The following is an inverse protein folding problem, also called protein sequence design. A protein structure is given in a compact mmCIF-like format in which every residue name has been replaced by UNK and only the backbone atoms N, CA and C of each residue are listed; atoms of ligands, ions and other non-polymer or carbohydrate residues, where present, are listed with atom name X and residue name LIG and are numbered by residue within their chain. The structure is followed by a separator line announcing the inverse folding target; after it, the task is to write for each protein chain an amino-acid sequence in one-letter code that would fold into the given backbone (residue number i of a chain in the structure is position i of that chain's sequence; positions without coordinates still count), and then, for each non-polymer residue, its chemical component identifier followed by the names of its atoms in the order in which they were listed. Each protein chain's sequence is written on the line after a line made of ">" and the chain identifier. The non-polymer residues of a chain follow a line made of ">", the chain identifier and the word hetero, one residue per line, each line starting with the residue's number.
data_IF_554371369536
#
_entry.id   IF_554371369536
#
_cell.length_a   1.000
_cell.length_b   1.000
_cell.length_c   1.000
_cell.angle_alpha   90.00
_cell.angle_beta   90.00
_cell.angle_gamma   90.00
#
_symmetry.space_group_name_H-M   'P 1'
#
loop_
_entity.id
_entity.type
_entity.pdbx_description
1 polymer ?
#
# COMPACT_ATOMS: atom_id res chain seq x y z
N UNK A 1 -18.15 34.64 53.53
CA UNK A 1 -19.51 34.06 54.99
C UNK A 1 -20.21 32.99 54.64
N UNK A 2 -20.74 32.18 55.17
CA UNK A 2 -21.44 31.16 55.21
C UNK A 2 -21.51 29.58 54.03
N UNK A 3 -21.39 28.94 54.23
CA UNK A 3 -21.53 27.49 54.66
C UNK A 3 -22.93 27.24 54.47
N UNK A 4 -23.28 26.04 54.37
CA UNK A 4 -23.25 24.55 54.79
C UNK A 4 -24.18 23.71 53.73
N UNK A 5 -23.65 22.59 53.59
CA UNK A 5 -23.72 21.26 54.02
C UNK A 5 -25.25 20.98 54.49
N UNK A 6 -25.67 19.18 53.78
CA UNK A 6 -26.12 18.58 54.70
C UNK A 6 -26.42 17.08 53.66
N UNK A 7 -25.70 15.98 53.21
CA UNK A 7 -25.83 15.02 54.06
C UNK A 7 -27.06 14.01 53.46
N UNK A 8 -26.94 12.75 52.97
CA UNK A 8 -27.11 11.57 53.44
C UNK A 8 -28.04 10.66 53.64
N UNK A 9 -28.31 9.55 52.97
CA UNK A 9 -29.19 8.58 53.59
C UNK A 9 -29.49 7.25 52.76
N UNK A 10 -28.18 6.31 52.24
CA UNK A 10 -28.39 5.32 52.92
C UNK A 10 -29.98 4.54 52.83
N UNK A 11 -30.31 3.09 51.92
CA UNK A 11 -30.96 2.13 52.52
C UNK A 11 -30.93 1.08 51.56
N UNK A 12 -30.18 0.26 52.00
CA UNK A 12 -29.61 -1.81 51.89
C UNK A 12 -31.08 -2.51 51.89
N UNK A 13 -31.15 -3.28 51.14
CA UNK A 13 -31.97 -3.99 51.86
C UNK A 13 -31.34 -5.51 50.68
N UNK A 14 -30.99 -6.42 51.23
CA UNK A 14 -30.64 -7.73 50.83
C UNK A 14 -30.98 -8.92 50.37
N UNK A 15 -30.67 -9.74 49.18
CA UNK A 15 -30.33 -11.58 49.81
C UNK A 15 -31.64 -11.96 48.89
N UNK A 16 -31.50 -13.21 47.88
CA UNK A 16 -31.52 -14.64 48.01
C UNK A 16 -30.94 -14.66 46.61
N UNK A 17 -30.03 -15.81 47.26
CA UNK A 17 -28.89 -16.87 45.75
C UNK A 17 -30.78 -17.45 45.06
N UNK A 18 -30.29 -18.19 43.57
CA UNK A 18 -30.45 -19.53 43.78
C UNK A 18 -29.65 -20.17 42.41
N UNK A 19 -28.67 -20.82 42.62
CA UNK A 19 -27.75 -21.45 41.67
C UNK A 19 -28.88 -22.19 41.01
N UNK A 20 -28.21 -22.36 39.31
CA UNK A 20 -28.30 -23.51 38.30
C UNK A 20 -28.22 -22.81 36.79
N UNK A 21 -27.05 -23.81 36.81
CA UNK A 21 -26.02 -23.64 35.40
C UNK A 21 -26.77 -24.27 34.22
N UNK A 22 -26.96 -23.46 33.07
CA UNK A 22 -26.00 -23.74 31.39
C UNK A 22 -26.08 -23.02 30.57
N UNK A 23 -24.49 -22.93 30.75
CA UNK A 23 -24.31 -22.35 29.52
C UNK A 23 -25.00 -22.48 28.05
N UNK A 24 -25.65 -21.40 27.42
CA UNK A 24 -25.93 -21.09 26.14
C UNK A 24 -24.50 -20.53 25.37
N UNK A 25 -24.64 -21.32 23.81
CA UNK A 25 -23.47 -20.43 23.00
C UNK A 25 -23.89 -19.42 22.95
N UNK A 26 -23.11 -18.43 23.05
CA UNK A 26 -23.01 -16.97 22.15
C UNK A 26 -23.15 -16.73 21.16
N UNK A 27 -24.16 -17.10 20.16
CA UNK A 27 -24.66 -16.80 18.91
C UNK A 27 -24.22 -14.96 19.01
N UNK A 28 -22.93 -15.11 18.05
CA UNK A 28 -22.76 -12.96 18.48
C UNK A 28 -24.87 -12.89 17.54
N UNK A 29 -25.03 -12.54 17.67
CA UNK A 29 -26.40 -11.41 17.02
C UNK A 29 -25.49 -10.76 16.61
N UNK A 30 -25.41 -9.97 15.22
CA UNK A 30 -25.08 -8.93 14.88
C UNK A 30 -26.22 -8.29 14.77
N UNK A 31 -25.96 -7.64 15.30
CA UNK A 31 -27.05 -6.31 15.86
C UNK A 31 -26.26 -4.92 15.48
N UNK A 32 -26.77 -4.38 14.49
CA UNK A 32 -26.57 -3.29 14.13
C UNK A 32 -26.46 -2.36 15.24
N UNK A 33 -25.14 -1.95 16.32
CA UNK A 33 -25.70 -0.96 17.24
C UNK A 33 -25.88 0.97 16.86
N UNK A 34 -27.31 0.81 16.50
CA UNK A 34 -27.48 2.26 17.10
C UNK A 34 -26.87 3.03 17.95
N UNK A 35 -25.83 3.91 17.74
CA UNK A 35 -25.02 4.39 18.92
C UNK A 35 -25.89 5.11 20.00
N UNK A 36 -25.87 4.58 21.31
CA UNK A 36 -26.93 5.87 22.15
C UNK A 36 -26.46 6.91 21.83
N UNK A 37 -27.40 7.62 21.18
CA UNK A 37 -27.04 9.28 21.41
C UNK A 37 -26.93 9.83 22.35
N UNK A 38 -26.14 10.18 23.27
CA UNK A 38 -25.55 11.38 24.31
C UNK A 38 -26.14 12.61 22.91
N UNK A 39 -27.05 13.54 23.69
CA UNK A 39 -26.81 14.74 23.32
C UNK A 39 -26.33 15.76 22.27
N UNK A 40 -24.95 15.82 22.84
CA UNK A 40 -23.48 16.10 21.95
C UNK A 40 -23.25 14.90 21.44
N UNK A 41 -23.24 14.45 19.93
CA UNK A 41 -23.18 13.85 19.25
C UNK A 41 -21.32 13.64 19.16
N UNK A 42 -21.06 12.13 18.97
CA UNK A 42 -19.66 11.35 19.50
C UNK A 42 -18.98 12.35 18.33
N UNK A 43 -17.58 12.95 18.28
CA UNK A 43 -16.23 13.52 17.76
C UNK A 43 -15.03 12.13 17.15
N UNK A 44 -15.04 11.79 16.33
CA UNK A 44 -13.72 11.04 15.84
C UNK A 44 -12.60 12.20 15.92
N UNK A 45 -11.55 12.24 16.11
CA UNK A 45 -10.22 12.79 15.59
C UNK A 45 -10.05 11.90 14.52
N UNK A 46 -9.57 12.48 13.05
CA UNK A 46 -8.95 12.00 12.16
C UNK A 46 -8.03 12.07 11.17
N UNK A 47 -7.10 11.49 11.39
CA UNK A 47 -5.75 12.16 10.24
C UNK A 47 -5.34 11.39 9.17
N UNK A 48 -5.26 11.69 7.93
CA UNK A 48 -5.06 11.18 6.66
C UNK A 48 -3.45 11.92 6.09
N UNK A 49 -2.93 11.48 4.80
CA UNK A 49 -1.57 11.86 4.49
C UNK A 49 -2.05 12.41 2.88
N UNK A 50 -2.99 12.20 2.78
CA UNK A 50 -3.37 12.95 0.91
C UNK A 50 -4.03 14.42 0.94
N UNK A 51 -3.15 15.11 1.07
CA UNK A 51 -3.01 17.13 0.62
C UNK A 51 -4.18 17.18 -0.47
N UNK A 52 -3.59 16.41 -1.27
CA UNK A 52 -4.51 16.24 -2.60
C UNK A 52 -5.23 15.87 -2.91
N UNK A 53 -5.96 15.06 -1.81
CA UNK A 53 -7.07 14.58 -2.24
C UNK A 53 -7.83 15.29 -1.24
N UNK A 54 -7.81 16.20 -0.21
CA UNK A 54 -8.63 16.22 0.61
C UNK A 54 -10.44 16.92 0.69
N UNK A 55 -10.77 17.39 -0.90
CA UNK A 55 -11.85 17.29 -0.90
C UNK A 55 -12.86 16.10 -1.13
N UNK A 56 -11.77 15.04 -1.69
CA UNK A 56 -11.99 13.64 -2.13
C UNK A 56 -12.62 13.03 -0.70
N UNK A 57 -11.66 13.14 0.29
CA UNK A 57 -11.81 12.63 2.05
C UNK A 57 -13.13 13.02 2.49
N UNK A 58 -13.64 14.51 2.67
CA UNK A 58 -14.09 15.44 3.20
C UNK A 58 -15.54 14.44 2.54
N UNK A 59 -15.53 14.80 1.43
CA UNK A 59 -17.02 13.96 0.94
C UNK A 59 -17.15 12.62 1.08
N UNK A 60 -16.13 11.56 1.17
CA UNK A 60 -16.19 10.27 1.66
C UNK A 60 -16.40 10.17 2.80
N UNK A 61 -15.64 11.05 3.93
CA UNK A 61 -16.50 11.30 5.53
C UNK A 61 -18.06 11.93 5.40
N UNK A 62 -18.23 12.92 4.78
CA UNK A 62 -19.69 13.65 4.93
C UNK A 62 -20.59 12.23 4.26
N UNK A 63 -20.27 11.39 3.56
CA UNK A 63 -21.29 9.99 3.07
C UNK A 63 -20.91 9.37 4.19
N UNK A 64 -20.00 8.69 5.18
CA UNK A 64 -20.44 7.96 6.09
C UNK A 64 -21.25 8.73 7.03
N UNK A 65 -20.73 9.99 7.72
CA UNK A 65 -21.75 10.43 8.62
C UNK A 65 -23.07 10.28 8.03
N UNK A 66 -23.43 10.47 7.39
CA UNK A 66 -24.89 10.24 6.68
C UNK A 66 -25.18 9.14 6.42
N UNK A 67 -24.37 8.20 6.91
CA UNK A 67 -24.65 6.46 6.54
C UNK A 67 -24.96 6.54 8.62
N UNK A 68 -24.54 7.33 9.35
CA UNK A 68 -23.72 7.09 10.83
C UNK A 68 -24.32 8.22 11.88
N UNK A 69 -25.40 7.99 11.77
CA UNK A 69 -26.30 8.99 12.44
C UNK A 69 -25.79 9.31 13.87
N UNK A 70 -25.01 10.68 14.73
CA UNK A 70 -24.51 10.81 15.92
C UNK A 70 -23.08 11.08 15.90
N UNK A 71 -22.60 10.13 14.75
CA UNK A 71 -21.10 10.14 14.65
C UNK A 71 -20.48 11.44 13.55
N UNK A 72 -19.32 12.47 13.91
CA UNK A 72 -19.08 13.58 13.00
C UNK A 72 -17.61 13.11 13.38
N UNK A 73 -16.77 13.58 12.53
CA UNK A 73 -15.35 13.50 12.43
C UNK A 73 -14.61 14.52 11.86
N UNK A 74 -13.61 14.94 12.72
CA UNK A 74 -12.71 15.66 12.53
C UNK A 74 -11.62 15.74 11.91
N UNK A 75 -11.55 15.89 10.55
CA UNK A 75 -10.65 15.63 9.66
C UNK A 75 -9.52 16.83 10.04
N UNK A 76 -7.87 15.67 10.01
CA UNK A 76 -6.93 16.57 9.95
C UNK A 76 -5.74 15.77 9.02
N UNK A 77 -4.97 16.81 8.45
CA UNK A 77 -4.02 16.09 6.81
C UNK A 77 -2.78 16.48 7.30
N UNK A 78 -1.72 15.43 6.71
CA UNK A 78 -0.23 15.81 6.85
C UNK A 78 0.23 14.84 5.28
N UNK A 79 1.49 15.11 5.37
CA UNK A 79 2.28 14.44 4.09
C UNK A 79 2.94 13.29 4.62
N UNK A 80 2.80 12.29 3.55
CA UNK A 80 3.29 11.25 3.23
C UNK A 80 5.28 11.15 4.48
N UNK A 81 5.66 12.20 4.26
CA UNK A 81 6.99 12.09 4.49
C UNK A 81 6.98 12.76 6.06
N UNK A 82 6.40 13.53 6.89
CA UNK A 82 5.69 14.18 8.35
C UNK A 82 4.74 13.10 8.88
N UNK A 83 4.18 12.44 8.28
CA UNK A 83 2.95 11.46 9.15
C UNK A 83 3.97 11.06 10.34
N UNK A 84 4.84 10.41 10.55
CA UNK A 84 6.09 9.86 11.40
C UNK A 84 5.90 11.12 12.80
N UNK A 85 6.09 11.90 12.19
CA UNK A 85 6.73 13.55 13.18
C UNK A 85 5.17 14.08 13.36
N UNK A 86 4.38 14.02 13.28
CA UNK A 86 2.77 14.15 13.17
C UNK A 86 2.27 13.20 14.85
N UNK A 87 2.57 12.13 14.49
CA UNK A 87 2.23 10.70 15.56
C UNK A 87 2.80 11.00 16.89
N UNK A 88 4.27 11.13 16.46
CA UNK A 88 5.26 11.04 17.74
C UNK A 88 4.67 12.71 18.27
N UNK A 89 4.86 13.87 17.76
CA UNK A 89 3.90 14.58 18.84
C UNK A 89 2.51 14.47 19.17
N UNK A 90 1.92 14.13 18.41
CA UNK A 90 0.54 14.29 19.00
C UNK A 90 0.30 12.97 20.15
N UNK A 91 1.20 11.92 20.14
CA UNK A 91 1.51 11.43 21.26
C UNK A 91 1.83 12.44 22.56
N UNK A 92 3.07 12.63 21.94
CA UNK A 92 3.80 13.66 23.33
C UNK A 92 3.07 14.43 23.29
N UNK A 93 1.91 15.31 22.97
CA UNK A 93 0.82 16.35 23.79
C UNK A 93 0.03 15.56 24.75
N UNK A 94 -0.27 14.20 24.34
CA UNK A 94 -1.15 13.13 24.65
C UNK A 94 -2.49 13.58 23.88
N UNK A 95 -2.56 14.10 23.03
CA UNK A 95 -3.59 14.43 21.74
C UNK A 95 -3.50 13.53 20.38
N UNK A 96 -3.59 12.53 21.06
CA UNK A 96 -3.46 11.66 19.70
C UNK A 96 -5.00 11.21 18.99
N UNK A 97 -5.03 11.12 17.80
CA UNK A 97 -6.05 10.93 16.75
C UNK A 97 -6.35 9.17 16.94
N UNK A 98 -7.98 9.55 16.86
CA UNK A 98 -8.70 8.26 17.08
C UNK A 98 -8.31 7.19 16.52
N UNK A 99 -8.67 8.08 14.73
CA UNK A 99 -8.37 7.12 13.68
C UNK A 99 -7.40 8.00 12.77
N UNK A 100 -6.39 7.30 12.28
CA UNK A 100 -5.19 7.84 11.16
C UNK A 100 -4.45 6.75 10.42
N UNK A 101 -4.18 7.93 9.53
CA UNK A 101 -3.51 6.54 8.66
C UNK A 101 -2.05 6.34 9.17
N UNK A 102 -1.44 4.63 9.05
CA UNK A 102 -1.05 3.71 9.95
C UNK A 102 -0.08 2.85 8.22
N UNK A 103 1.13 3.03 8.27
CA UNK A 103 1.58 2.30 7.26
C UNK A 103 1.54 0.58 7.73
N UNK A 104 1.31 -0.53 7.21
CA UNK A 104 1.48 -1.74 6.93
C UNK A 104 2.92 -1.62 8.13
N UNK A 105 3.70 -1.49 7.28
CA UNK A 105 5.37 -1.53 7.70
C UNK A 105 5.49 -1.14 9.18
N UNK A 106 4.94 -0.43 9.72
CA UNK A 106 4.85 -0.01 11.26
C UNK A 106 3.89 -0.56 12.43
N UNK A 107 2.56 -1.02 12.04
CA UNK A 107 1.48 -1.72 12.13
C UNK A 107 2.41 -2.50 13.88
N UNK A 108 3.30 -3.77 13.04
CA UNK A 108 4.41 -4.62 14.12
C UNK A 108 4.52 -3.65 15.51
N UNK A 109 5.42 -2.91 14.98
CA UNK A 109 6.10 -1.89 16.07
C UNK A 109 5.41 -1.31 16.99
N UNK A 110 3.87 -0.60 16.29
CA UNK A 110 2.68 0.08 17.23
C UNK A 110 2.51 -0.83 18.10
N UNK A 111 1.98 -2.04 17.38
CA UNK A 111 1.27 -3.14 18.23
C UNK A 111 2.21 -3.68 19.91
N UNK A 112 3.67 -4.06 19.46
CA UNK A 112 4.29 -4.47 20.41
C UNK A 112 4.16 -3.11 21.53
N UNK A 113 4.12 -2.09 21.06
CA UNK A 113 3.79 -0.64 22.35
C UNK A 113 2.25 -0.54 22.85
N UNK A 114 1.36 -1.28 22.40
CA UNK A 114 0.05 -1.51 23.10
C UNK A 114 -0.76 -0.33 21.89
N UNK A 115 -0.16 0.40 21.31
CA UNK A 115 -0.60 1.90 21.12
C UNK A 115 -1.87 1.48 19.47
N UNK A 116 -2.60 0.10 19.31
CA UNK A 116 -3.17 -0.45 18.44
C UNK A 116 -4.49 -0.51 18.85
N UNK A 117 -5.62 -0.51 18.35
CA UNK A 117 -6.31 -1.04 18.92
C UNK A 117 -6.57 -2.87 18.10
N UNK A 118 -7.01 -3.60 19.20
CA UNK A 118 -7.09 -4.96 18.35
C UNK A 118 -8.63 -4.89 17.32
N UNK A 119 -8.41 -4.97 16.09
CA UNK A 119 -10.00 -4.83 15.45
C UNK A 119 -10.27 -6.39 15.33
N UNK A 120 -9.68 -7.28 15.51
CA UNK A 120 -10.52 -8.81 15.40
C UNK A 120 -11.42 -9.16 15.95
N UNK A 121 -11.87 -8.59 16.68
CA UNK A 121 -13.19 -9.09 17.92
C UNK A 121 -14.37 -8.41 17.36
N UNK A 122 -14.04 -7.15 15.79
CA UNK A 122 -14.91 -6.17 15.77
C UNK A 122 -15.24 -6.84 14.69
N UNK A 123 -14.10 -7.46 13.50
CA UNK A 123 -14.60 -8.20 12.34
C UNK A 123 -15.03 -9.30 12.15
N UNK A 124 -16.38 -9.15 10.99
CA UNK A 124 -16.97 -10.45 10.75
C UNK A 124 -16.19 -10.83 9.76
N UNK A 125 -16.82 -12.05 8.81
CA UNK A 125 -15.94 -12.84 8.00
C UNK A 125 -16.59 -12.12 6.75
N UNK A 126 -17.87 -11.46 6.74
CA UNK A 126 -17.93 -10.79 5.18
C UNK A 126 -17.13 -8.92 5.12
N UNK A 127 -17.22 -8.83 6.38
CA UNK A 127 -15.86 -7.51 6.62
C UNK A 127 -14.73 -7.96 6.17
N UNK A 128 -14.15 -8.91 6.59
CA UNK A 128 -12.77 -9.57 5.79
C UNK A 128 -12.83 -10.24 4.59
N UNK A 129 -13.95 -10.34 4.06
CA UNK A 129 -13.69 -11.07 2.69
C UNK A 129 -13.88 -10.02 1.85
N UNK A 130 -14.41 -8.99 2.10
CA UNK A 130 -14.62 -7.46 1.79
C UNK A 130 -13.54 -6.94 0.89
N UNK A 131 -12.60 -7.10 1.61
CA UNK A 131 -10.66 -6.88 1.34
C UNK A 131 -10.58 -7.46 0.06
N UNK A 132 -9.32 -7.05 -0.90
CA UNK A 132 -8.22 -7.52 -1.69
C UNK A 132 -7.75 -8.98 -1.23
N UNK A 133 -7.66 -10.11 -1.94
CA UNK A 133 -7.02 -11.14 -1.28
C UNK A 133 -5.88 -10.69 -0.85
N UNK A 134 -5.34 -11.62 0.32
CA UNK A 134 -3.96 -11.03 1.21
C UNK A 134 -3.68 -9.53 1.65
N UNK A 135 -4.74 -8.57 1.71
CA UNK A 135 -4.60 -7.21 1.71
C UNK A 135 -4.61 -7.46 3.16
N UNK A 136 -5.43 -7.71 4.49
CA UNK A 136 -5.11 -7.76 5.54
C UNK A 136 -3.93 -8.55 6.25
N UNK A 137 -3.69 -9.43 5.43
CA UNK A 137 -2.43 -9.76 5.77
C UNK A 137 -1.09 -9.05 6.64
N UNK A 138 -1.38 -7.75 5.93
CA UNK A 138 -0.43 -6.66 5.95
C UNK A 138 -0.46 -5.83 7.17
N UNK A 139 -1.58 -5.85 7.70
CA UNK A 139 -2.16 -5.23 9.07
C UNK A 139 -2.42 -6.28 10.40
N UNK A 140 -2.23 -7.39 9.84
CA UNK A 140 -2.36 -8.42 11.14
C UNK A 140 -0.70 -9.32 11.67
N UNK A 141 -0.97 -9.11 12.76
CA UNK A 141 0.09 -9.28 13.69
C UNK A 141 -0.25 -11.04 14.51
N UNK A 142 0.96 -12.09 14.10
CA UNK A 142 0.25 -13.71 14.32
C UNK A 142 -1.02 -13.72 13.92
N UNK A 143 -2.34 -13.75 14.54
CA UNK A 143 -3.83 -13.72 14.09
C UNK A 143 -5.03 -12.62 14.46
N UNK A 144 -4.13 -11.50 14.80
CA UNK A 144 -5.05 -10.69 15.32
C UNK A 144 -4.81 -9.05 14.12
N UNK A 145 -5.62 -8.70 13.63
CA UNK A 145 -5.83 -7.27 13.28
C UNK A 145 -5.70 -5.96 13.77
N UNK A 146 -4.68 -4.98 13.07
CA UNK A 146 -4.76 -4.07 14.52
C UNK A 146 -4.49 -3.03 13.30
N UNK A 147 -5.08 -3.02 11.91
CA UNK A 147 -6.00 -1.75 10.95
C UNK A 147 -6.36 -2.30 9.72
N UNK A 148 -6.98 -1.54 8.46
CA UNK A 148 -7.25 -2.23 7.83
C UNK A 148 -6.75 -1.17 6.36
N UNK A 149 -6.26 -2.11 5.27
CA UNK A 149 -5.70 -1.49 3.95
C UNK A 149 -6.99 -0.75 3.75
N UNK A 150 -6.35 0.54 2.79
CA UNK A 150 -7.57 1.49 2.64
C UNK A 150 -6.98 1.73 0.64
N UNK A 151 -6.00 1.59 0.32
CA UNK A 151 -5.48 1.81 -0.98
C UNK A 151 -4.44 0.70 -1.27
N UNK A 152 -4.16 0.40 -2.59
CA UNK A 152 -3.40 -0.09 -3.05
C UNK A 152 -2.25 0.74 -3.78
N UNK A 153 -0.89 0.32 -4.00
CA UNK A 153 -0.03 0.23 -4.59
C UNK A 153 0.78 -0.46 -5.61
N UNK A 154 1.17 -0.08 -6.76
CA UNK A 154 1.75 -1.08 -7.78
C UNK A 154 2.98 -0.36 -9.13
N UNK A 155 3.84 -1.03 -9.29
CA UNK A 155 4.27 -0.66 -10.13
C UNK A 155 4.02 -0.87 -11.73
N UNK A 156 3.43 -0.39 -12.25
CA UNK A 156 3.02 -0.61 -13.81
C UNK A 156 3.90 0.40 -14.69
N UNK A 157 3.64 0.14 -16.15
CA UNK A 157 4.49 0.48 -17.53
C UNK A 157 3.05 1.48 -17.86
N UNK A 158 3.28 2.40 -17.50
CA UNK A 158 2.02 3.67 -18.65
C UNK A 158 2.88 4.44 -19.92
N UNK A 159 1.83 3.68 -21.22
CA UNK A 159 2.57 4.50 -22.46
C UNK A 159 1.90 5.55 -23.12
N UNK A 160 2.63 5.92 -23.85
CA UNK A 160 1.49 6.68 -24.98
C UNK A 160 0.80 6.43 -26.15
N UNK A 161 -0.50 5.92 -25.93
CA UNK A 161 -1.12 5.29 -26.57
C UNK A 161 -1.31 5.63 -28.56
N UNK A 162 -1.32 7.71 -28.45
CA UNK A 162 -1.32 8.00 -29.60
C UNK A 162 0.12 7.64 -30.47
N UNK A 163 1.41 7.54 -29.40
CA UNK A 163 2.32 7.13 -29.92
C UNK A 163 2.85 5.81 -30.50
N UNK A 164 2.09 4.79 -29.64
CA UNK A 164 2.07 3.50 -30.39
C UNK A 164 1.38 3.16 -31.51
N UNK A 165 -0.13 3.96 -31.39
CA UNK A 165 -0.86 3.57 -32.87
C UNK A 165 -0.51 4.18 -33.71
N UNK A 166 0.40 4.92 -33.57
CA UNK A 166 1.19 6.16 -34.98
C UNK A 166 2.26 5.21 -35.40
N UNK A 167 3.13 4.54 -34.61
CA UNK A 167 4.04 3.40 -34.91
C UNK A 167 4.04 2.31 -35.32
N UNK A 168 2.64 2.05 -35.09
CA UNK A 168 2.04 0.45 -35.30
C UNK A 168 2.61 -0.72 -33.96
N UNK A 169 3.18 0.02 -32.80
CA UNK A 169 3.64 -1.05 -31.60
C UNK A 169 2.55 -1.50 -30.80
N UNK A 170 2.55 -2.51 -30.03
CA UNK A 170 2.11 -3.48 -29.10
C UNK A 170 2.49 -3.18 -27.96
N UNK A 171 1.72 -3.43 -27.16
CA UNK A 171 1.83 -3.96 -25.82
C UNK A 171 2.81 -5.09 -26.04
N UNK A 172 3.99 -5.91 -25.45
CA UNK A 172 4.31 -6.65 -25.51
C UNK A 172 3.99 -7.83 -24.35
N UNK A 173 4.11 -9.10 -24.96
CA UNK A 173 3.76 -10.28 -24.27
C UNK A 173 4.67 -10.98 -23.59
N UNK A 174 5.85 -10.40 -23.91
CA UNK A 174 7.29 -11.17 -22.91
C UNK A 174 8.02 -10.06 -22.93
N UNK A 175 9.38 -10.49 -21.91
CA UNK A 175 10.27 -9.55 -21.13
C UNK A 175 11.43 -9.39 -22.86
N UNK A 176 11.00 -10.88 -23.80
CA UNK A 176 12.23 -10.65 -24.98
C UNK A 176 11.85 -9.62 -25.83
N UNK A 177 10.11 -9.34 -26.43
CA UNK A 177 9.23 -8.80 -26.85
C UNK A 177 9.33 -7.10 -26.09
N UNK A 178 9.34 -7.22 -25.17
CA UNK A 178 9.57 -5.66 -24.43
C UNK A 178 10.87 -5.33 -24.96
N UNK A 179 11.94 -6.06 -24.57
CA UNK A 179 13.13 -5.57 -25.22
C UNK A 179 13.76 -5.02 -26.21
N UNK A 180 13.19 -5.87 -27.16
CA UNK A 180 12.67 -5.60 -28.34
C UNK A 180 12.26 -4.09 -28.51
N UNK A 181 10.75 -4.05 -28.54
CA UNK A 181 10.10 -2.61 -28.26
C UNK A 181 11.02 -1.49 -27.95
N UNK A 182 11.52 -1.78 -26.83
CA UNK A 182 12.98 -0.53 -26.27
C UNK A 182 13.79 -0.30 -27.06
N UNK A 183 14.14 -1.19 -27.73
CA UNK A 183 15.34 -1.01 -28.88
C UNK A 183 14.76 -0.40 -30.15
N UNK A 184 13.57 -0.82 -30.68
CA UNK A 184 12.51 -0.02 -31.99
C UNK A 184 12.30 1.64 -31.37
N UNK A 185 12.26 1.63 -29.82
CA UNK A 185 11.81 3.44 -29.60
C UNK A 185 13.38 3.81 -29.49
N UNK A 186 14.74 3.26 -28.96
CA UNK A 186 15.67 4.41 -28.78
C UNK A 186 16.15 4.40 -30.18
N UNK A 187 15.98 3.45 -31.63
CA UNK A 187 16.22 3.39 -32.69
C UNK A 187 15.27 5.13 -33.18
N UNK A 188 13.88 5.21 -32.57
CA UNK A 188 13.38 6.02 -33.10
C UNK A 188 14.09 8.07 -32.26
N UNK A 189 15.01 7.74 -31.24
CA UNK A 189 15.35 8.72 -30.45
C UNK A 189 15.24 8.97 -29.75
N UNK A 190 13.86 8.64 -28.64
CA UNK A 190 13.24 8.20 -27.76
C UNK A 190 13.96 7.81 -26.71
N UNK A 191 13.67 8.21 -25.39
CA UNK A 191 14.11 7.39 -24.33
C UNK A 191 12.68 6.25 -23.85
N UNK A 192 13.38 5.02 -23.98
CA UNK A 192 11.93 3.79 -24.45
C UNK A 192 11.12 3.84 -23.00
N UNK A 193 11.57 4.03 -21.57
CA UNK A 193 11.26 3.64 -20.63
C UNK A 193 12.10 4.50 -20.06
N UNK A 194 11.02 5.71 -19.23
CA UNK A 194 11.71 6.71 -18.23
C UNK A 194 11.26 5.96 -17.14
N UNK A 195 12.48 6.46 -16.02
CA UNK A 195 12.17 5.46 -14.36
C UNK A 195 13.02 6.15 -13.72
N UNK A 196 12.46 6.46 -12.45
CA UNK A 196 13.55 7.09 -11.20
C UNK A 196 14.42 6.22 -10.88
N UNK A 197 15.36 6.25 -10.81
CA UNK A 197 16.54 5.30 -10.13
C UNK A 197 17.07 6.02 -9.10
N UNK A 198 16.92 7.10 -8.52
CA UNK A 198 17.42 7.16 -7.28
C UNK A 198 17.09 6.53 -6.04
N UNK A 199 17.88 6.37 -5.21
CA UNK A 199 17.65 5.92 -3.94
C UNK A 199 16.27 5.64 -3.85
N UNK A 200 15.83 7.00 -3.32
CA UNK A 200 13.96 7.34 -2.79
C UNK A 200 13.25 7.55 -4.00
N UNK A 201 13.35 7.13 -5.06
CA UNK A 201 12.77 6.84 -6.54
C UNK A 201 12.03 5.39 -6.07
N UNK A 202 12.65 4.55 -6.03
CA UNK A 202 12.47 3.09 -5.91
C UNK A 202 12.17 1.80 -7.53
N UNK A 203 11.61 2.94 -8.83
CA UNK A 203 10.98 2.14 -9.83
C UNK A 203 12.41 1.22 -10.21
N UNK A 204 13.18 1.47 -10.43
CA UNK A 204 14.38 0.92 -10.92
C UNK A 204 14.58 -0.21 -10.14
N UNK A 205 15.02 -0.47 -8.75
CA UNK A 205 14.69 -1.05 -8.08
C UNK A 205 13.22 -2.52 -7.89
N UNK A 206 12.29 -1.46 -7.87
CA UNK A 206 11.28 -2.35 -8.23
C UNK A 206 10.85 -3.54 -9.43
N UNK A 207 11.66 -2.77 -10.76
CA UNK A 207 11.77 -3.67 -11.68
C UNK A 207 12.79 -4.48 -11.29
N UNK A 208 13.74 -4.53 -10.86
CA UNK A 208 14.73 -5.73 -10.36
C UNK A 208 13.71 -7.11 -9.71
N UNK A 209 13.45 -6.22 -8.82
CA UNK A 209 12.35 -7.05 -7.55
C UNK A 209 11.55 -7.78 -8.45
N UNK A 210 10.80 -7.78 -9.48
CA UNK A 210 9.81 -7.86 -10.65
C UNK A 210 10.42 -8.75 -11.44
N UNK A 211 11.38 -8.50 -12.35
CA UNK A 211 12.49 -9.86 -12.63
C UNK A 211 12.82 -10.79 -12.07
N UNK A 212 13.49 -10.47 -10.65
CA UNK A 212 13.79 -11.46 -9.88
C UNK A 212 12.70 -12.62 -9.54
N UNK A 213 11.32 -11.88 -9.42
CA UNK A 213 10.28 -12.94 -9.04
C UNK A 213 9.60 -13.71 -10.25
N UNK A 214 10.25 -13.62 -11.39
CA UNK A 214 9.80 -13.55 -12.59
C UNK A 214 10.87 -15.18 -13.20
N UNK A 215 12.12 -15.05 -12.01
CA UNK A 215 12.95 -16.23 -12.55
C UNK A 215 12.61 -17.16 -11.53
N UNK A 216 12.31 -16.40 -10.21
CA UNK A 216 12.43 -17.07 -8.89
C UNK A 216 10.41 -18.32 -9.36
N UNK A 217 10.13 -17.80 -10.32
CA UNK A 217 8.50 -18.37 -10.64
C UNK A 217 9.25 -19.84 -11.77
N UNK A 218 9.88 -19.24 -12.57
CA UNK A 218 10.74 -20.42 -13.52
C UNK A 218 11.48 -21.51 -12.95
N UNK A 219 11.65 -21.20 -11.79
CA UNK A 219 12.83 -22.11 -10.91
C UNK A 219 11.94 -22.66 -9.97
N UNK A 220 10.78 -22.86 -10.22
CA UNK A 220 9.56 -23.20 -9.00
C UNK A 220 9.25 -23.08 -8.08
N UNK A 221 9.90 -21.66 -7.09
CA UNK A 221 10.59 -21.29 -5.92
C UNK A 221 9.22 -20.32 -5.33
N UNK A 222 8.09 -19.83 -6.01
CA UNK A 222 6.69 -18.65 -5.55
C UNK A 222 6.25 -19.19 -4.50
N UNK A 223 6.52 -20.64 -4.25
CA UNK A 223 5.32 -21.68 -3.55
C UNK A 223 6.19 -21.43 -1.71
N UNK A 224 7.50 -20.75 -2.03
CA UNK A 224 7.94 -20.44 -0.31
C UNK A 224 7.86 -19.74 0.50
N UNK A 225 7.12 -19.54 1.46
CA UNK A 225 6.75 -18.83 2.33
C UNK A 225 7.82 -18.16 3.15
N UNK A 226 9.25 -18.06 3.28
CA UNK A 226 10.29 -17.42 3.38
C UNK A 226 10.77 -16.60 2.50
N UNK A 227 10.59 -16.89 0.75
CA UNK A 227 10.68 -16.18 -0.32
C UNK A 227 9.64 -15.03 0.05
N UNK A 228 8.19 -15.39 -0.15
CA UNK A 228 7.22 -14.30 -0.27
C UNK A 228 6.89 -13.41 0.94
N UNK A 229 7.38 -13.42 2.17
CA UNK A 229 7.97 -12.90 3.08
C UNK A 229 9.27 -12.09 3.08
N UNK A 230 10.32 -11.87 2.00
CA UNK A 230 11.10 -11.46 2.03
C UNK A 230 12.65 -11.64 3.01
N UNK A 231 12.44 -12.97 4.12
CA UNK A 231 13.58 -13.56 4.58
C UNK A 231 13.87 -15.01 3.77
N UNK A 232 14.06 -15.07 2.60
CA UNK A 232 14.92 -15.84 1.86
C UNK A 232 16.32 -15.16 1.78
N UNK A 233 17.19 -15.96 2.49
CA UNK A 233 19.01 -15.63 2.03
C UNK A 233 19.35 -16.98 1.81
N UNK A 234 18.96 -17.73 0.85
CA UNK A 234 19.78 -18.54 0.01
C UNK A 234 19.18 -18.65 -1.21
N UNK A 235 19.09 -17.26 -2.15
CA UNK A 235 18.98 -17.28 -3.33
C UNK A 235 20.02 -17.91 -4.06
N UNK A 236 19.96 -18.42 -5.79
CA UNK A 236 20.26 -19.27 -6.30
C UNK A 236 20.58 -18.57 -7.78
N UNK A 237 20.69 -17.33 -7.74
CA UNK A 237 21.21 -17.15 -8.94
C UNK A 237 19.92 -16.18 -9.45
N UNK A 238 18.56 -15.95 -8.53
CA UNK A 238 17.41 -15.19 -9.61
C UNK A 238 17.70 -14.16 -9.21
N UNK A 239 18.23 -13.29 -7.96
CA UNK A 239 18.28 -11.64 -7.25
C UNK A 239 19.45 -11.15 -7.98
N UNK A 240 20.71 -12.34 -8.58
CA UNK A 240 21.92 -11.84 -9.38
C UNK A 240 21.61 -11.97 -10.63
N UNK A 241 20.35 -12.33 -11.47
CA UNK A 241 19.77 -12.15 -12.77
C UNK A 241 19.36 -11.09 -13.12
N UNK A 242 17.91 -11.23 -11.73
CA UNK A 242 17.14 -10.01 -11.97
C UNK A 242 17.91 -8.42 -12.18
N UNK A 243 19.24 -8.84 -11.34
CA UNK A 243 19.69 -7.71 -11.41
C UNK A 243 21.08 -6.96 -12.42
N UNK A 244 21.24 -8.12 -13.35
CA UNK A 244 21.96 -7.97 -14.37
C UNK A 244 21.11 -7.44 -15.76
N UNK A 245 19.70 -8.11 -15.04
CA UNK A 245 19.18 -7.64 -16.58
C UNK A 245 18.50 -6.02 -16.69
N UNK A 246 18.10 -5.96 -15.26
CA UNK A 246 17.86 -4.46 -15.12
C UNK A 246 19.51 -3.78 -15.60
N UNK A 247 20.34 -3.76 -15.44
CA UNK A 247 21.79 -3.27 -15.28
C UNK A 247 21.94 -3.27 -17.07
N UNK A 248 22.11 -4.81 -17.83
CA UNK A 248 21.98 -4.58 -19.17
C UNK A 248 21.42 -3.55 -20.10
N UNK A 249 19.88 -3.25 -19.25
CA UNK A 249 19.16 -2.46 -19.89
C UNK A 249 19.83 -1.40 -19.81
N UNK A 250 20.38 -0.32 -18.26
CA UNK A 250 20.66 0.82 -18.33
C UNK A 250 22.05 1.29 -19.71
N UNK A 251 22.67 0.25 -19.68
CA UNK A 251 23.78 0.05 -20.28
C UNK A 251 23.42 -0.15 -21.62
N UNK A 252 22.26 -0.55 -22.35
CA UNK A 252 21.96 -0.44 -23.62
C UNK A 252 20.89 1.41 -24.01
N UNK A 253 20.79 1.82 -22.36
CA UNK A 253 20.22 2.99 -22.83
C UNK A 253 18.92 3.13 -22.85
N UNK A 254 18.10 2.24 -22.31
CA UNK A 254 16.75 2.71 -22.13
C UNK A 254 16.32 2.92 -21.39
N UNK A 255 16.88 3.44 -20.23
CA UNK A 255 16.02 4.28 -19.67
C UNK A 255 16.68 5.96 -19.57
N UNK A 256 17.47 6.20 -20.49
CA UNK A 256 18.10 7.52 -21.06
C UNK A 256 19.62 7.65 -20.42
N UNK A 257 19.71 8.41 -19.97
CA UNK A 257 21.34 8.90 -19.87
C UNK A 257 21.42 9.18 -18.45
N UNK A 258 21.89 8.65 -17.63
CA UNK A 258 22.41 8.58 -16.36
C UNK A 258 21.08 8.52 -15.24
N UNK A 259 20.47 7.27 -15.35
CA UNK A 259 19.20 6.75 -15.30
C UNK A 259 18.96 6.73 -13.46
N UNK A 260 20.04 6.70 -12.99
CA UNK A 260 20.47 6.93 -10.86
C UNK A 260 20.26 8.22 -10.89
N UNK A 261 20.31 9.26 -11.37
CA UNK A 261 20.04 11.19 -10.65
C UNK A 261 18.97 11.23 -11.42
N UNK A 262 17.91 10.18 -11.92
CA UNK A 262 16.45 10.54 -12.20
C UNK A 262 15.50 10.60 -10.99
N UNK A 263 15.19 11.38 -10.77
CA UNK A 263 13.87 11.34 -10.01
C UNK A 263 12.33 10.96 -10.04
N UNK A 264 11.07 10.83 -9.61
CA UNK A 264 9.83 10.16 -10.17
C UNK A 264 9.35 11.47 -10.81
N UNK A 265 9.62 12.80 -10.32
CA UNK A 265 8.98 14.05 -11.22
C UNK A 265 9.61 14.32 -12.50
N UNK A 266 11.49 14.06 -12.69
CA UNK A 266 12.19 13.83 -13.49
C UNK A 266 11.59 13.18 -14.73
N UNK A 267 11.12 11.67 -14.03
CA UNK A 267 10.65 10.89 -15.23
C UNK A 267 9.46 10.83 -15.65
N UNK A 268 8.42 11.46 -14.66
CA UNK A 268 6.87 11.67 -14.90
C UNK A 268 7.12 12.88 -16.25
N UNK A 269 8.07 14.16 -16.01
CA UNK A 269 8.58 15.23 -17.13
C UNK A 269 9.01 15.10 -18.32
N UNK A 270 9.72 13.53 -18.02
CA UNK A 270 10.21 13.20 -19.64
C UNK A 270 9.23 12.08 -20.22
N UNK A 271 8.44 11.76 -19.57
CA UNK A 271 7.14 10.76 -20.61
C UNK A 271 6.25 11.88 -20.77
N UNK A 272 5.63 13.08 -19.71
CA UNK A 272 4.66 14.04 -20.44
C UNK A 272 5.19 14.94 -21.32
N UNK A 273 6.46 15.57 -21.92
CA UNK A 273 6.94 16.19 -22.38
C UNK A 273 6.87 15.32 -23.81
N UNK A 274 7.02 13.90 -23.47
CA UNK A 274 6.84 13.31 -25.16
C UNK A 274 8.29 12.71 -25.65
N UNK A 275 9.69 12.88 -24.70
CA UNK A 275 11.04 12.56 -24.75
C UNK A 275 10.85 11.15 -24.41
N UNK A 276 9.64 10.36 -23.55
CA UNK A 276 9.87 9.26 -23.08
C UNK A 276 8.59 8.48 -23.82
N UNK A 277 8.78 7.42 -24.50
CA UNK A 277 7.46 6.13 -25.04
C UNK A 277 6.76 5.77 -23.87
N UNK A 278 7.50 5.94 -23.06
CA UNK A 278 6.76 4.77 -21.72
C UNK A 278 7.28 5.12 -20.40
N UNK A 279 6.28 5.25 -19.34
CA UNK A 279 6.85 5.61 -17.87
C UNK A 279 6.65 4.55 -17.27
N UNK A 280 7.85 4.10 -16.46
CA UNK A 280 7.74 3.19 -15.20
C UNK A 280 7.54 3.66 -14.09
N UNK A 281 6.39 3.68 -13.22
CA UNK A 281 5.52 4.56 -12.51
C UNK A 281 4.81 3.68 -11.28
N UNK A 282 4.20 4.45 -10.29
CA UNK A 282 3.64 3.45 -9.02
C UNK A 282 1.98 3.87 -9.46
N UNK A 283 1.16 2.87 -9.36
CA UNK A 283 -0.14 3.62 -9.58
C UNK A 283 -0.84 4.75 -9.09
N UNK A 284 -0.15 5.18 -7.48
CA UNK A 284 -1.08 6.29 -6.72
C UNK A 284 0.01 7.54 -8.13
N UNK A 285 0.70 7.46 -8.57
CA UNK A 285 0.97 8.35 -9.66
C UNK A 285 0.39 9.36 -10.63
N UNK A 286 -0.52 8.34 -11.23
CA UNK A 286 -1.38 8.51 -12.20
C UNK A 286 -2.50 9.47 -11.64
N UNK A 287 -2.85 10.04 -10.72
CA UNK A 287 -3.61 11.21 -10.14
C UNK A 287 -2.72 12.58 -11.09
N UNK A 288 -1.71 12.70 -10.35
CA UNK A 288 -0.70 13.56 -10.98
C UNK A 288 -0.76 13.31 -12.13
N UNK A 289 0.18 12.71 -12.82
CA UNK A 289 0.46 12.70 -14.04
C UNK A 289 -1.37 13.02 -15.17
N UNK A 290 -2.12 12.78 -14.91
CA UNK A 290 -3.54 13.04 -15.66
C UNK A 290 -3.86 14.44 -15.35
N UNK A 291 -3.56 15.21 -13.91
CA UNK A 291 -4.02 16.67 -13.86
C UNK A 291 -2.72 17.52 -13.67
N UNK A 292 -2.00 17.56 -14.85
CA UNK A 292 -0.85 18.49 -15.00
C UNK A 292 -1.17 19.78 -15.75
N UNK A 293 -1.24 20.68 -15.67
CA UNK A 293 -2.19 21.21 -16.85
C UNK A 293 -1.24 21.89 -17.98
N UNK A 294 0.12 22.06 -17.70
CA UNK A 294 1.10 22.43 -19.02
C UNK A 294 1.30 21.23 -20.03
N UNK A 295 0.77 19.73 -19.83
CA UNK A 295 1.32 18.85 -20.63
C UNK A 295 0.39 18.86 -22.19
N UNK A 296 1.08 18.03 -22.95
CA UNK A 296 0.41 17.83 -24.45
C UNK A 296 -0.83 16.67 -24.22
N UNK A 297 -1.95 16.87 -24.63
CA UNK A 297 -3.28 16.21 -24.01
C UNK A 297 -2.47 14.83 -25.06
N UNK A 298 -2.61 13.75 -24.58
CA UNK A 298 -2.19 12.13 -25.43
C UNK A 298 -2.65 11.28 -24.43
N UNK A 299 -3.66 10.42 -25.06
CA UNK A 299 -3.75 9.17 -24.44
C UNK A 299 -3.00 8.25 -23.96
N UNK A 300 -3.46 7.92 -22.37
CA UNK A 300 -2.25 6.75 -21.77
C UNK A 300 -3.19 5.71 -21.62
N UNK A 301 -2.55 4.58 -21.69
CA UNK A 301 -3.36 3.10 -21.26
C UNK A 301 -1.86 2.40 -21.09
N UNK A 302 -1.85 1.44 -20.33
CA UNK A 302 -0.94 0.75 -19.25
C UNK A 302 -1.17 -0.48 -19.50
N UNK A 303 0.13 -1.68 -18.73
CA UNK A 303 0.77 -2.86 -19.17
C UNK A 303 1.44 -3.14 -17.73
N UNK A 304 1.44 -4.15 -17.14
CA UNK A 304 2.47 -4.49 -16.33
C UNK A 304 3.67 -5.24 -17.25
N UNK A 305 4.82 -5.10 -16.31
CA UNK A 305 6.03 -5.89 -16.70
C UNK A 305 5.99 -7.21 -17.47
N UNK A 306 5.73 -7.61 -18.43
CA UNK A 306 5.67 -8.92 -19.24
C UNK A 306 6.84 -10.01 -18.96
N UNK A 307 5.94 -10.72 -18.42
CA UNK A 307 6.96 -12.10 -18.41
C UNK A 307 7.56 -12.74 -19.10
N UNK A 308 8.31 -13.54 -18.57
CA UNK A 308 9.48 -14.42 -19.17
C UNK A 308 8.60 -15.53 -20.52
N UNK A 309 8.54 -15.75 -22.07
CA UNK A 309 8.07 -17.00 -22.16
C UNK A 309 7.48 -17.88 -21.53
N UNK A 310 8.09 -18.75 -20.87
CA UNK A 310 8.30 -19.86 -20.15
C UNK A 310 7.54 -19.85 -18.32
N UNK A 311 6.83 -18.17 -18.37
CA UNK A 311 6.31 -17.84 -17.14
C UNK A 311 4.89 -18.58 -17.65
N UNK A 312 3.86 -18.89 -16.61
CA UNK A 312 2.66 -19.10 -16.51
C UNK A 312 1.83 -17.88 -16.86
N UNK A 313 1.91 -16.88 -16.31
CA UNK A 313 1.25 -15.56 -16.00
C UNK A 313 2.50 -14.41 -15.92
N UNK A 314 1.48 -13.35 -16.05
CA UNK A 314 2.29 -11.90 -15.69
C UNK A 314 2.17 -11.78 -14.27
N UNK A 315 2.80 -11.64 -13.55
CA UNK A 315 2.82 -11.10 -12.12
C UNK A 315 2.76 -9.74 -12.02
N UNK A 316 2.14 -9.42 -11.12
CA UNK A 316 1.85 -8.05 -10.49
C UNK A 316 2.68 -8.41 -8.74
N UNK A 317 3.94 -7.69 -9.16
CA UNK A 317 4.61 -7.79 -7.79
C UNK A 317 4.90 -6.35 -7.61
N UNK A 318 5.43 -5.95 -6.66
CA UNK A 318 5.39 -5.13 -6.04
C UNK A 318 4.42 -4.31 -5.89
N UNK A 319 3.06 -5.11 -5.66
CA UNK A 319 1.49 -4.94 -5.09
C UNK A 319 1.44 -5.32 -3.66
N UNK A 320 0.98 -3.37 -3.18
CA UNK A 320 0.99 -3.80 -1.27
C UNK A 320 -0.37 -2.99 -1.47
N UNK A 321 -0.75 -3.26 0.30
CA UNK A 321 -1.59 -2.29 0.43
C UNK A 321 -0.76 -1.82 1.58
N UNK A 322 0.14 -0.56 1.17
CA UNK A 322 0.67 -0.40 2.28
C UNK A 322 -0.20 0.86 2.96
N UNK A 323 -0.59 1.41 2.45
CA UNK A 323 -1.75 2.66 3.22
C UNK A 323 -2.76 2.25 3.53
N UNK A 324 -3.47 2.27 5.29
CA UNK A 324 -4.63 2.12 5.64
C UNK A 324 -4.76 2.78 6.34
N UNK A 325 -5.83 2.68 7.82
CA UNK A 325 -5.91 2.92 8.99
C UNK A 325 -6.51 2.19 9.89
N UNK A 326 -5.37 2.72 11.13
CA UNK A 326 -5.61 2.13 12.58
C UNK A 326 -6.46 2.99 13.34
N UNK A 327 -6.73 2.51 14.54
CA UNK A 327 -7.38 2.83 15.64
C UNK A 327 -6.46 3.32 16.61
N UNK A 328 -6.59 4.22 17.39
CA UNK A 328 -5.66 4.04 18.40
C UNK A 328 -6.06 3.82 20.20
N UNK A 329 -5.00 2.84 20.64
CA UNK A 329 -5.79 1.66 21.64
C UNK A 329 -6.45 2.25 22.52
N UNK A 330 -6.41 3.70 22.81
CA UNK A 330 -7.19 4.08 24.56
C UNK A 330 -8.02 5.66 23.82
N UNK A 331 -8.36 4.98 22.33
CA UNK A 331 -9.28 6.02 21.78
C UNK A 331 -10.85 5.79 22.88
N UNK A 332 -11.79 6.95 23.50
CA UNK A 332 -12.44 6.91 24.42
C UNK A 332 -14.10 6.67 23.65
N UNK A 333 -13.88 6.55 22.15
CA UNK A 333 -14.92 6.13 21.73
C UNK A 333 -14.65 4.79 20.30
N UNK A 334 -14.28 3.77 20.94
CA UNK A 334 -13.86 2.72 20.30
C UNK A 334 -14.65 2.10 18.66
N UNK A 335 -15.85 1.92 19.61
CA UNK A 335 -17.23 1.46 18.59
C UNK A 335 -17.62 2.86 17.50
N UNK A 336 -17.04 3.86 17.80
CA UNK A 336 -17.52 5.04 16.71
C UNK A 336 -16.34 4.95 15.69
N UNK A 337 -14.85 4.97 16.08
CA UNK A 337 -13.79 4.45 15.64
C UNK A 337 -14.26 3.38 14.22
N UNK A 338 -14.53 2.51 15.06
CA UNK A 338 -14.28 1.34 13.95
C UNK A 338 -15.93 1.54 12.97
N UNK A 339 -17.17 1.72 13.73
CA UNK A 339 -17.75 2.68 12.37
C UNK A 339 -17.31 3.26 10.95
N UNK A 340 -16.69 4.19 11.52
CA UNK A 340 -15.89 5.18 10.51
C UNK A 340 -15.02 4.48 9.82
N UNK A 341 -14.14 3.28 9.91
CA UNK A 341 -13.38 1.86 9.51
C UNK A 341 -14.06 1.11 8.64
N UNK A 342 -15.77 0.65 8.84
CA UNK A 342 -16.70 0.55 8.70
C UNK A 342 -16.80 1.10 6.87
N UNK A 343 -17.29 2.47 7.27
CA UNK A 343 -17.46 3.53 6.27
C UNK A 343 -16.02 3.14 4.83
N UNK A 344 -14.78 3.48 5.64
CA UNK A 344 -13.81 3.83 5.19
C UNK A 344 -13.61 2.80 3.66
N UNK A 345 -13.79 1.24 4.16
CA UNK A 345 -14.16 0.00 3.50
C UNK A 345 -15.55 -0.50 2.88
N UNK A 346 -16.46 0.52 2.90
CA UNK A 346 -17.54 0.47 1.77
C UNK A 346 -17.48 0.34 0.73
N UNK A 347 -17.84 -0.29 0.02
CA UNK A 347 -17.24 -0.56 -1.67
C UNK A 347 -17.71 0.46 -2.44
N UNK A 348 -18.98 0.86 -2.02
CA UNK A 348 -19.68 2.36 -2.89
C UNK A 348 -19.05 3.68 -2.53
N UNK A 349 -18.38 3.53 -1.25
CA UNK A 349 -17.83 4.64 -0.88
C UNK A 349 -16.31 4.66 -1.76
N UNK A 350 -15.51 3.57 -1.22
CA UNK A 350 -14.63 3.63 -2.21
C UNK A 350 -15.13 3.83 -3.60
N UNK A 351 -15.07 3.19 -3.96
CA UNK A 351 -15.69 3.34 -5.72
C UNK A 351 -15.81 4.87 -6.06
N UNK A 352 -16.28 5.86 -5.20
CA UNK A 352 -16.55 7.31 -5.69
C UNK A 352 -15.27 7.69 -5.04
N UNK A 353 -14.35 7.31 -4.17
CA UNK A 353 -12.71 7.53 -3.87
C UNK A 353 -11.82 7.14 -4.73
N UNK A 354 -12.24 6.14 -5.64
CA UNK A 354 -11.03 5.71 -6.58
C UNK A 354 -11.68 6.61 -7.96
N UNK A 355 -12.52 6.69 -7.73
CA UNK A 355 -13.32 7.76 -9.27
C UNK A 355 -12.56 9.42 -9.34
N UNK A 356 -12.63 9.93 -7.58
CA UNK A 356 -12.12 11.13 -7.35
C UNK A 356 -11.15 11.25 -7.22
N UNK A 357 -9.96 10.25 -6.95
CA UNK A 357 -8.17 10.28 -7.02
C UNK A 357 -7.37 9.36 -8.05
N UNK A 358 -8.21 8.93 -8.97
CA UNK A 358 -8.04 7.79 -9.51
C UNK A 358 -6.82 6.39 -8.51
N UNK A 359 -7.21 6.22 -7.22
CA UNK A 359 -6.46 5.24 -6.83
C UNK A 359 -7.31 3.87 -6.28
N UNK A 360 -6.08 2.39 -6.52
CA UNK A 360 -6.71 1.53 -6.30
C UNK A 360 -7.01 1.41 -4.74
N UNK A 361 -8.42 0.46 -4.83
CA UNK A 361 -9.00 0.33 -3.69
C UNK A 361 -8.71 -0.98 -3.09
N UNK A 362 -8.36 -0.71 -1.84
CA UNK A 362 -7.84 -2.13 -0.97
C UNK A 362 -9.32 -3.08 -0.86
N UNK A 363 -10.24 -2.73 -0.87
CA UNK A 363 -11.91 -3.52 -0.92
C UNK A 363 -12.18 -3.76 -2.18
N UNK A 364 -12.50 -5.14 -2.43
CA UNK A 364 -12.86 -6.13 -3.51
C UNK A 364 -14.37 -4.91 -3.91
N UNK A 365 -14.27 -5.99 -5.52
CA UNK A 365 -15.26 -5.33 -6.21
C UNK A 365 -15.87 -3.58 -6.67
N UNK A 366 -14.85 -2.94 -6.25
CA UNK A 366 -15.06 -1.43 -6.17
C UNK A 366 -14.13 -1.30 -8.01
N UNK A 367 -15.49 -0.73 -7.91
CA UNK A 367 -15.81 -0.02 -9.97
C UNK A 367 -15.50 1.23 -9.88
N UNK A 368 -14.90 2.20 -10.66
CA UNK A 368 -15.16 3.52 -11.37
C UNK A 368 -15.40 3.88 -12.88
N UNK A 369 -15.72 4.76 -13.02
CA UNK A 369 -15.31 5.29 -14.43
C UNK A 369 -14.47 5.36 -15.18
N UNK A 370 -13.17 4.87 -14.91
CA UNK A 370 -11.80 4.83 -15.14
C UNK A 370 -11.54 3.76 -16.00
N UNK A 371 -11.15 3.86 -16.73
CA UNK A 371 -10.80 2.29 -17.37
C UNK A 371 -9.35 1.63 -16.91
N UNK A 372 -8.72 2.53 -16.57
CA UNK A 372 -7.34 2.20 -16.03
C UNK A 372 -7.40 1.76 -14.83
N UNK A 373 -7.95 2.69 -13.96
CA UNK A 373 -8.35 2.53 -12.38
C UNK A 373 -8.51 1.46 -12.05
N UNK A 374 -9.72 0.78 -13.39
CA UNK A 374 -10.60 -0.59 -13.13
C UNK A 374 -9.94 -1.86 -13.86
N UNK A 375 -8.72 -1.42 -14.21
CA UNK A 375 -7.90 -2.53 -14.89
C UNK A 375 -6.62 -2.53 -14.00
N UNK A 376 -5.89 -1.50 -13.02
CA UNK A 376 -5.49 -1.90 -11.89
C UNK A 376 -6.18 -2.63 -10.84
N UNK A 377 -7.43 -2.43 -10.49
CA UNK A 377 -7.95 -2.85 -9.09
C UNK A 377 -8.09 -4.56 -10.00
N UNK A 378 -8.25 -4.63 -11.05
CA UNK A 378 -7.69 -6.23 -11.73
C UNK A 378 -6.37 -6.93 -11.76
N UNK A 379 -5.67 -6.23 -11.86
CA UNK A 379 -4.38 -6.32 -11.59
C UNK A 379 -4.32 -7.19 -10.16
N UNK A 380 -4.38 -6.15 -9.19
CA UNK A 380 -4.59 -6.66 -7.85
C UNK A 380 -5.54 -7.77 -7.31
N UNK A 381 -6.42 -7.81 -7.76
CA UNK A 381 -7.26 -9.62 -7.82
C UNK A 381 -6.59 -10.63 -8.37
N UNK A 382 -5.44 -10.05 -9.63
CA UNK A 382 -4.96 -11.45 -9.86
C UNK A 382 -3.55 -11.59 -8.84
N UNK A 383 -3.16 -10.40 -8.71
CA UNK A 383 -1.61 -10.53 -7.64
C UNK A 383 -1.85 -11.03 -6.46
N UNK A 384 -3.02 -11.48 -5.71
CA UNK A 384 -3.56 -11.74 -4.40
C UNK A 384 -2.51 -13.18 -4.11
N UNK A 385 -2.69 -14.26 -5.60
CA UNK A 385 -1.85 -15.08 -5.07
C UNK A 385 -0.57 -15.05 -5.15
N UNK A 386 -0.18 -14.21 -5.59
CA UNK A 386 1.80 -13.99 -6.04
C UNK A 386 2.10 -12.62 -5.40
N UNK A 387 1.56 -12.36 -4.68
CA UNK A 387 1.72 -11.07 -3.97
C UNK A 387 2.83 -11.20 -2.32
N UNK A 388 3.98 -10.86 -3.09
CA UNK A 388 4.79 -10.69 -2.21
C UNK A 388 4.90 -9.58 -0.94
N UNK A 389 4.43 -9.74 0.04
CA UNK A 389 4.11 -9.10 0.54
C UNK A 389 5.67 -8.46 1.59
N UNK A 390 6.38 -7.27 1.51
CA UNK A 390 7.85 -6.96 2.03
C UNK A 390 7.55 -7.58 3.66
N UNK A 391 8.73 -8.44 4.50
CA UNK A 391 8.75 -8.53 5.84
C UNK A 391 8.88 -7.15 6.68
N UNK A 392 8.13 -6.61 6.70
CA UNK A 392 7.92 -5.51 7.35
C UNK A 392 8.88 -4.97 8.77
N UNK A 393 8.61 -6.46 9.40
CA UNK A 393 9.55 -6.57 10.84
C UNK A 393 11.08 -6.43 10.16
N UNK A 394 11.74 -6.33 8.93
CA UNK A 394 13.03 -6.52 8.90
C UNK A 394 13.55 -4.92 8.80
N UNK A 395 12.59 -3.87 9.63
CA UNK A 395 13.27 -2.84 9.46
C UNK A 395 14.32 -1.90 8.70
N UNK A 396 15.02 -1.17 8.83
CA UNK A 396 15.52 0.08 7.95
C UNK A 396 16.52 -1.58 6.63
N UNK A 397 16.22 -2.56 6.22
CA UNK A 397 17.10 -3.17 5.59
C UNK A 397 16.36 -2.86 4.29
N UNK A 398 15.26 -2.69 3.66
CA UNK A 398 15.15 -1.92 2.78
C UNK A 398 15.72 -0.76 1.77
N UNK A 399 16.23 0.13 2.67
CA UNK A 399 17.07 1.05 2.70
C UNK A 399 18.44 0.63 2.50
N UNK A 400 19.26 -0.28 3.02
CA UNK A 400 20.83 -0.60 2.88
C UNK A 400 20.46 -1.39 1.34
N UNK A 401 19.34 -2.11 1.15
CA UNK A 401 19.41 -3.00 -0.04
C UNK A 401 19.06 -2.04 -1.39
N UNK A 402 17.90 -1.15 -1.59
CA UNK A 402 18.42 -0.13 -2.31
C UNK A 402 19.44 0.68 -2.67
N UNK A 403 20.30 1.44 -1.73
CA UNK A 403 21.73 1.56 -1.79
C UNK A 403 22.78 0.43 -2.29
N UNK A 404 22.78 -0.62 -1.72
CA UNK A 404 23.30 -2.33 -2.36
C UNK A 404 22.86 -1.73 -3.76
N UNK A 405 21.76 -1.58 -4.17
CA UNK A 405 21.56 -1.81 -5.69
C UNK A 405 22.40 -0.65 -6.74
N UNK A 406 22.09 0.62 -6.48
CA UNK A 406 22.61 1.84 -6.83
C UNK A 406 24.22 1.65 -6.63
N UNK A 407 25.05 1.00 -5.67
CA UNK A 407 26.22 0.94 -5.78
C UNK A 407 26.46 -0.60 -6.78
N UNK A 408 25.90 -1.59 -7.47
CA UNK A 408 25.78 -2.93 -7.93
C UNK A 408 25.73 -1.47 -9.20
N UNK A 409 25.14 -0.94 -9.55
CA UNK A 409 24.69 -0.08 -10.65
C UNK A 409 25.74 0.29 -11.45
N UNK A 410 26.73 1.21 -10.44
CA UNK A 410 27.57 2.18 -10.38
C UNK A 410 28.72 1.55 -10.44
N UNK A 411 29.01 0.24 -9.80
CA UNK A 411 30.33 -0.30 -9.64
C UNK A 411 30.64 -1.33 -10.48
N UNK A 412 32.11 -1.55 -10.51
CA UNK A 412 32.42 -2.91 -10.69
C UNK A 412 31.86 -4.19 -10.40
N UNK A 413 30.91 -4.37 -9.16
CA UNK A 413 30.42 -5.55 -8.32
C UNK A 413 29.69 -6.35 -9.39
N UNK A 414 29.92 -7.79 -9.14
CA UNK A 414 29.80 -8.41 -9.92
C UNK A 414 28.24 -8.66 -9.13
N UNK A 415 27.53 -9.51 -10.29
CA UNK A 415 25.90 -9.70 -9.91
C UNK A 415 25.94 -10.80 -8.80
N UNK A 416 26.77 -12.10 -8.58
CA UNK A 416 26.92 -12.87 -7.68
C UNK A 416 27.20 -11.63 -6.34
N UNK A 417 28.78 -11.15 -6.45
CA UNK A 417 29.22 -10.27 -4.68
C UNK A 417 27.16 -9.43 -4.90
N UNK A 418 26.70 -8.96 -6.07
CA UNK A 418 25.35 -8.30 -5.25
C UNK A 418 24.33 -9.25 -4.48
N UNK A 419 24.14 -10.29 -5.03
CA UNK A 419 23.36 -11.29 -4.27
C UNK A 419 23.95 -11.78 -2.86
N UNK A 420 25.30 -11.84 -2.95
CA UNK A 420 25.45 -12.23 -1.19
C UNK A 420 25.39 -10.93 -0.57
N UNK A 421 26.06 -10.02 -0.93
CA UNK A 421 25.34 -8.78 0.03
C UNK A 421 24.18 -8.57 0.37
N UNK A 422 23.25 -8.46 -0.34
CA UNK A 422 21.88 -8.64 -0.26
C UNK A 422 21.09 -9.64 0.93
N UNK A 423 22.00 -11.08 0.60
CA UNK A 423 21.45 -11.99 1.73
C UNK A 423 21.99 -11.53 3.11
N UNK A 424 23.82 -11.17 3.28
CA UNK A 424 24.13 -10.59 3.95
C UNK A 424 23.00 -9.70 5.06
N UNK A 425 22.64 -7.92 4.26
CA UNK A 425 21.86 -7.65 4.79
C UNK A 425 20.25 -8.01 5.41
N UNK A 426 19.74 -9.13 5.05
CA UNK A 426 18.65 -9.94 4.89
C UNK A 426 18.92 -10.81 6.29
N UNK A 427 20.24 -11.06 6.34
CA UNK A 427 20.73 -11.74 7.42
C UNK A 427 20.22 -11.36 8.47
N UNK A 428 21.39 -9.43 8.84
CA UNK A 428 21.36 -9.38 9.53
C UNK A 428 20.56 -8.58 10.35
N UNK A 429 19.79 -8.51 9.48
CA UNK A 429 17.77 -7.81 9.41
C UNK A 429 16.72 -8.54 10.42
N UNK A 430 17.31 -9.85 9.79
CA UNK A 430 16.62 -11.37 10.57
C UNK A 430 17.57 -11.27 11.65
N UNK A 431 18.35 -11.38 12.25
CA UNK A 431 19.03 -11.55 13.52
C UNK A 431 18.60 -10.62 14.72
N UNK A 432 18.63 -9.15 14.15
CA UNK A 432 18.18 -7.66 14.34
C UNK A 432 16.82 -7.54 15.58
N UNK A 433 15.92 -7.94 14.50
CA UNK A 433 14.26 -8.57 14.94
C UNK A 433 13.99 -9.48 15.55
N UNK A 434 15.06 -10.04 16.57
CA UNK A 434 15.20 -10.98 17.49
C UNK A 434 13.51 -12.51 17.27
N UNK A 435 14.06 -12.65 16.11
CA UNK A 435 13.32 -14.15 15.59
C UNK A 435 14.10 -15.15 14.99
#
# INVERSE_FOLDING_TARGET
>A
MRKRIICALLALSCITMMISGCAPDATVQTTQKTFETQEDGITIQMLHIWPEHEDAMEKLVEAIEEKNTGLSVQISTTDWSSLSQTLETALAAEEMYDVFVQFASRVHSMEKENKLLNLTPYMDDEWKEGFQPGALKEYTVEDDIYGIPFRGSGVVVIYNQDLFNRNGWKKPSSTDEFSALMQLMLNEGLIPLSAAGKPDGFQLDSLRGILTNYIAEQDGVLDDPERLNGRKTNWQGELATGAQKVKNWAERGFFGANPLSVDQYAAADAFLSGKAAMLLCNTNEIYQLRNQPDYLPFNMDCFLIPAPKDCTESLFTDACFHDGFAVWADTPYPDAAVALLRGLSDSELCGRWAQDTLSVSAVRDVQCDDEMVNEFNAFFRMAGRYRIAPDYALGDSDEQKSQLFVSYMTSNMTADEYETNYERITRNAIAASGK
#
